data_IF_112230597290
#
_entry.id   IF_112230597290
#
_cell.length_a   1.000
_cell.length_b   1.000
_cell.length_c   1.000
_cell.angle_alpha   90.00
_cell.angle_beta   90.00
_cell.angle_gamma   90.00
#
_symmetry.space_group_name_H-M   'P 1'
#
loop_
_entity.id
_entity.type
_entity.pdbx_description
1 polymer ?
#
# COMPACT_ATOMS: atom_id res chain seq x y z
N UNK A 1 61.92 49.42 -2.62
CA UNK A 1 60.53 49.34 -2.49
C UNK A 1 59.92 49.65 -1.05
N UNK A 2 59.31 50.87 -1.40
CA UNK A 2 59.40 51.85 -0.09
C UNK A 2 58.47 50.74 0.96
N UNK A 3 58.36 50.77 1.94
CA UNK A 3 56.89 50.40 3.34
C UNK A 3 55.99 50.37 3.02
N UNK A 4 55.35 51.43 2.25
CA UNK A 4 54.02 51.87 1.84
C UNK A 4 53.28 50.48 1.27
N UNK A 5 54.35 50.48 0.01
CA UNK A 5 53.95 49.61 -0.85
C UNK A 5 53.45 48.05 -0.65
N UNK A 6 54.62 47.79 0.42
CA UNK A 6 54.61 46.50 1.20
C UNK A 6 52.90 46.39 2.42
N UNK A 7 52.90 47.51 2.90
CA UNK A 7 51.13 47.60 3.79
C UNK A 7 50.29 47.21 3.04
N UNK A 8 50.42 48.43 1.74
CA UNK A 8 49.40 47.91 0.76
C UNK A 8 48.90 46.35 0.33
N UNK A 9 49.95 45.86 0.19
CA UNK A 9 50.22 44.46 -0.72
C UNK A 9 49.60 43.87 0.33
N UNK A 10 49.95 43.54 1.77
CA UNK A 10 49.57 42.80 2.98
C UNK A 10 48.13 42.97 3.85
N UNK A 11 47.66 43.83 2.78
CA UNK A 11 46.26 44.56 3.18
C UNK A 11 45.63 44.17 2.17
N UNK A 12 46.09 43.97 0.81
CA UNK A 12 45.05 43.59 -0.28
C UNK A 12 45.08 41.39 -0.11
N UNK A 13 45.93 41.38 0.14
CA UNK A 13 46.58 39.97 0.71
C UNK A 13 45.10 39.53 2.18
N UNK A 14 45.26 40.31 2.67
CA UNK A 14 44.14 40.19 4.02
C UNK A 14 42.75 40.01 3.80
N UNK A 15 42.31 40.63 2.55
CA UNK A 15 40.93 41.26 2.00
C UNK A 15 40.76 40.22 1.21
N UNK A 16 41.74 39.24 0.33
CA UNK A 16 41.65 38.24 -0.46
C UNK A 16 41.53 37.06 0.32
N UNK A 17 42.11 37.25 1.92
CA UNK A 17 41.45 35.89 2.57
C UNK A 17 40.28 35.96 2.99
N UNK A 18 39.92 37.22 3.55
CA UNK A 18 38.72 37.14 4.37
C UNK A 18 37.53 37.16 2.90
N UNK A 19 37.26 37.29 2.07
CA UNK A 19 36.33 37.30 0.64
C UNK A 19 36.48 35.89 0.68
N UNK A 20 37.66 34.98 0.51
CA UNK A 20 37.71 33.66 -0.13
C UNK A 20 37.25 32.64 0.72
N UNK A 21 37.42 32.95 2.39
CA UNK A 21 36.69 32.55 3.69
C UNK A 21 35.58 32.64 3.46
N UNK A 22 34.74 33.72 3.38
CA UNK A 22 33.36 34.28 2.99
C UNK A 22 32.52 34.05 2.16
N UNK A 23 33.14 33.48 0.91
CA UNK A 23 32.58 32.95 -0.33
C UNK A 23 32.61 31.06 0.02
N UNK A 24 33.54 30.44 0.83
CA UNK A 24 33.52 29.04 1.27
C UNK A 24 32.25 29.13 2.04
N UNK A 25 32.28 29.96 2.91
CA UNK A 25 31.28 29.72 4.15
C UNK A 25 29.64 29.50 3.20
N UNK A 26 29.72 30.59 2.01
CA UNK A 26 28.22 30.59 1.43
C UNK A 26 28.06 29.56 0.42
N UNK A 27 28.74 29.03 0.14
CA UNK A 27 28.80 27.84 -0.62
C UNK A 27 28.71 26.63 0.16
N UNK A 28 29.20 26.50 1.41
CA UNK A 28 28.54 25.19 2.43
C UNK A 28 27.15 25.67 3.15
N UNK A 29 27.03 26.93 3.34
CA UNK A 29 25.52 26.81 3.40
C UNK A 29 24.60 26.84 2.60
N UNK A 30 24.95 26.99 1.49
CA UNK A 30 23.51 26.50 0.24
C UNK A 30 23.75 25.31 -0.23
N UNK A 31 24.43 24.60 -0.25
CA UNK A 31 24.80 23.27 -0.20
C UNK A 31 23.98 22.57 0.73
N UNK A 32 24.38 22.72 2.24
CA UNK A 32 23.42 22.71 3.57
C UNK A 32 21.88 22.66 3.03
N UNK A 33 21.70 24.06 2.57
CA UNK A 33 20.24 24.21 2.41
C UNK A 33 19.39 23.26 1.55
N UNK A 34 20.18 23.04 0.33
CA UNK A 34 19.56 22.13 -0.64
C UNK A 34 19.73 20.84 -0.31
N UNK A 35 20.32 20.20 0.59
CA UNK A 35 20.74 19.07 1.36
C UNK A 35 19.19 18.67 1.88
N UNK A 36 18.94 19.76 2.88
CA UNK A 36 17.71 19.62 3.72
C UNK A 36 16.75 19.83 3.16
N UNK A 37 16.35 20.56 1.95
CA UNK A 37 15.13 20.51 1.13
C UNK A 37 14.98 19.16 0.62
N UNK A 38 15.75 18.73 -0.12
CA UNK A 38 15.80 17.12 -0.92
C UNK A 38 15.38 16.05 0.33
N UNK A 39 15.86 16.19 1.40
CA UNK A 39 15.73 15.34 2.28
C UNK A 39 14.15 15.25 2.50
N UNK A 40 13.70 16.81 2.70
CA UNK A 40 12.60 17.01 3.50
C UNK A 40 11.57 16.17 2.19
N UNK A 41 11.84 16.62 1.04
CA UNK A 41 11.19 16.08 0.11
C UNK A 41 10.62 14.73 -0.35
N UNK A 42 12.13 14.22 -0.17
CA UNK A 42 11.90 13.01 -0.28
C UNK A 42 10.79 11.84 1.21
N UNK A 43 11.01 12.54 1.84
CA UNK A 43 10.55 11.74 3.38
C UNK A 43 8.94 12.54 3.27
N UNK A 44 8.88 13.63 2.62
CA UNK A 44 7.11 14.28 2.61
C UNK A 44 6.90 12.94 1.39
N UNK A 45 7.19 12.68 0.10
CA UNK A 45 6.74 11.70 -0.69
C UNK A 45 6.94 10.47 -0.26
N UNK A 46 7.66 9.91 0.74
CA UNK A 46 7.69 8.37 1.27
C UNK A 46 6.31 8.52 1.91
N UNK A 47 6.15 9.09 3.03
CA UNK A 47 4.59 9.38 3.91
C UNK A 47 3.62 9.86 3.23
N UNK A 48 3.70 10.48 2.14
CA UNK A 48 2.21 10.47 0.89
C UNK A 48 1.86 9.12 0.79
N UNK A 49 2.81 8.39 -0.33
CA UNK A 49 2.95 7.02 -0.70
C UNK A 49 2.45 5.98 0.39
N UNK A 50 2.56 6.08 1.70
CA UNK A 50 2.66 5.55 2.48
C UNK A 50 0.95 5.40 2.79
N UNK A 51 0.36 6.90 3.05
CA UNK A 51 -0.92 7.08 3.49
C UNK A 51 -2.14 6.96 2.58
N UNK A 52 -1.40 6.89 1.06
CA UNK A 52 -2.57 6.49 0.11
C UNK A 52 -2.65 5.02 -0.01
N UNK A 53 -1.20 3.94 -0.13
CA UNK A 53 -1.52 2.69 0.21
C UNK A 53 -2.08 2.16 1.13
N UNK A 54 -1.97 2.76 2.33
CA UNK A 54 -2.73 2.49 3.90
C UNK A 54 -4.56 2.84 3.67
N UNK A 55 -5.14 3.86 3.31
CA UNK A 55 -6.34 4.07 2.83
C UNK A 55 -6.83 3.23 1.79
N UNK A 56 -6.05 2.71 0.68
CA UNK A 56 -6.59 1.49 -0.74
C UNK A 56 -6.94 0.63 0.51
N UNK A 57 -6.31 0.49 1.17
CA UNK A 57 -6.19 -1.32 1.94
C UNK A 57 -7.53 -1.25 3.25
N UNK A 58 -7.65 -0.28 3.89
CA UNK A 58 -8.96 0.34 4.80
C UNK A 58 -10.52 -0.21 4.17
N UNK A 59 -10.57 0.43 2.93
CA UNK A 59 -11.36 0.56 1.85
C UNK A 59 -11.99 -0.45 1.57
N UNK A 60 -10.92 -1.44 0.88
CA UNK A 60 -11.06 -3.11 0.87
C UNK A 60 -11.39 -3.99 1.52
N UNK A 61 -10.77 -3.78 2.95
CA UNK A 61 -11.23 -4.52 3.91
C UNK A 61 -13.02 -4.36 4.97
N UNK A 62 -12.94 -2.74 4.87
CA UNK A 62 -14.84 -2.05 5.33
C UNK A 62 -15.81 -2.81 4.16
N UNK A 63 -15.32 -2.80 2.90
CA UNK A 63 -16.06 -3.44 1.78
C UNK A 63 -16.31 -4.68 1.48
N UNK A 64 -15.24 -5.80 1.71
CA UNK A 64 -15.25 -6.78 2.11
C UNK A 64 -16.47 -7.63 3.30
N UNK A 65 -16.22 -6.82 4.14
CA UNK A 65 -16.78 -7.00 5.72
C UNK A 65 -18.17 -6.56 5.47
N UNK A 66 -18.73 -5.57 4.79
CA UNK A 66 -19.98 -5.18 4.22
C UNK A 66 -20.47 -6.46 3.53
N UNK A 67 -19.66 -6.76 2.74
CA UNK A 67 -20.14 -7.90 1.53
C UNK A 67 -20.57 -8.95 2.66
N UNK A 68 -19.86 -9.30 2.86
CA UNK A 68 -19.76 -10.99 3.84
C UNK A 68 -20.94 -10.50 5.26
N UNK A 69 -21.17 -9.58 5.83
CA UNK A 69 -22.02 -9.47 6.40
C UNK A 69 -23.51 -9.23 5.36
N UNK A 70 -23.81 -8.52 4.38
CA UNK A 70 -24.73 -9.07 3.71
C UNK A 70 -25.26 -10.13 3.23
N UNK A 71 -23.95 -10.88 2.98
CA UNK A 71 -24.51 -12.80 2.60
C UNK A 71 -25.00 -13.20 3.88
N UNK A 72 -24.76 -13.04 4.57
CA UNK A 72 -24.75 -13.57 6.49
C UNK A 72 -26.37 -13.14 6.59
N UNK A 73 -26.54 -12.31 6.32
CA UNK A 73 -28.30 -11.93 6.65
C UNK A 73 -28.96 -12.12 5.70
N UNK A 74 -28.41 -12.79 4.20
CA UNK A 74 -29.70 -12.89 3.28
C UNK A 74 -30.78 -14.29 4.18
N UNK A 75 -31.83 -14.28 3.52
CA UNK A 75 -32.86 -15.10 3.92
C UNK A 75 -32.29 -16.58 2.99
N UNK A 76 -32.24 -17.74 3.86
CA UNK A 76 -32.29 -19.06 3.80
C UNK A 76 -33.01 -19.37 1.68
N UNK A 77 -34.11 -18.79 1.72
CA UNK A 77 -34.83 -18.75 0.61
C UNK A 77 -33.92 -18.77 -0.83
N UNK A 78 -33.08 -17.54 -0.52
CA UNK A 78 -32.41 -17.03 -1.92
C UNK A 78 -31.58 -18.32 -2.48
N UNK A 79 -31.74 -18.94 -3.48
CA UNK A 79 -31.77 -20.28 -3.82
C UNK A 79 -30.08 -19.30 -4.71
N UNK A 80 -28.96 -19.43 -4.38
CA UNK A 80 -27.79 -19.16 -4.84
C UNK A 80 -27.02 -20.60 -5.54
N UNK A 81 -26.54 -20.41 -6.76
CA UNK A 81 -26.43 -21.55 -7.39
C UNK A 81 -25.12 -22.48 -6.39
N UNK A 82 -25.20 -23.49 -6.07
CA UNK A 82 -23.87 -23.90 -5.59
C UNK A 82 -22.48 -23.84 -6.36
N UNK A 83 -22.10 -23.67 -7.41
CA UNK A 83 -20.86 -22.51 -7.84
C UNK A 83 -20.62 -21.61 -7.32
N UNK A 84 -21.99 -20.55 -7.35
CA UNK A 84 -21.85 -19.30 -6.91
C UNK A 84 -21.26 -19.87 -5.20
N UNK A 85 -21.90 -20.25 -4.15
CA UNK A 85 -21.46 -20.72 -3.06
C UNK A 85 -19.82 -21.25 -3.05
N UNK A 86 -19.50 -21.86 -3.86
CA UNK A 86 -18.15 -22.53 -4.18
C UNK A 86 -17.23 -20.85 -3.98
N UNK A 87 -17.48 -20.41 -5.37
CA UNK A 87 -16.58 -19.31 -5.45
C UNK A 87 -16.87 -18.42 -4.37
N UNK A 88 -17.78 -18.14 -3.57
CA UNK A 88 -17.88 -17.39 -2.74
C UNK A 88 -16.74 -17.78 -1.29
N UNK A 89 -17.40 -19.08 -0.84
CA UNK A 89 -16.32 -19.86 0.04
C UNK A 89 -14.83 -19.64 -0.57
N UNK A 90 -14.29 -20.31 -1.78
CA UNK A 90 -12.59 -19.57 -2.15
C UNK A 90 -11.84 -18.52 -1.82
N UNK A 91 -12.72 -17.38 -2.31
CA UNK A 91 -12.23 -16.13 -1.85
C UNK A 91 -12.67 -15.52 -0.89
N UNK A 92 -13.32 -15.90 0.00
CA UNK A 92 -13.30 -16.04 1.46
C UNK A 92 -12.56 -16.21 2.34
N UNK A 93 -12.34 -17.29 2.44
CA UNK A 93 -10.78 -18.49 2.66
C UNK A 93 -9.81 -18.07 2.26
N UNK A 94 -9.71 -17.36 1.67
CA UNK A 94 -7.93 -16.86 0.96
C UNK A 94 -7.93 -15.55 1.40
N UNK A 95 -9.09 -14.36 1.69
CA UNK A 95 -9.07 -13.53 1.70
C UNK A 95 -8.81 -12.96 3.62
N UNK A 96 -9.31 -14.05 3.76
CA UNK A 96 -9.27 -14.27 5.61
C UNK A 96 -7.80 -15.45 6.04
N UNK A 97 -8.26 -16.10 5.34
CA UNK A 97 -6.78 -17.25 6.27
C UNK A 97 -5.50 -16.77 4.92
N UNK A 98 -6.00 -16.86 4.17
CA UNK A 98 -4.39 -16.98 2.59
C UNK A 98 -4.43 -18.42 2.66
N UNK A 99 -3.30 -18.83 2.46
CA UNK A 99 -3.07 -20.03 1.67
C UNK A 99 -3.53 -20.86 2.21
N UNK A 100 -4.15 -21.96 1.77
CA UNK A 100 -4.79 -23.05 2.13
C UNK A 100 -4.04 -23.81 2.63
N UNK A 101 -4.28 -24.04 4.13
CA UNK A 101 -3.37 -25.00 5.13
C UNK A 101 -3.79 -26.02 5.75
N UNK A 102 -5.13 -26.67 5.16
CA UNK A 102 -5.40 -27.35 5.43
C UNK A 102 -5.20 -29.34 5.00
N UNK A 103 -5.04 -30.22 5.39
CA UNK A 103 -5.09 -31.38 4.24
C UNK A 103 -6.01 -31.89 3.52
N UNK A 104 -5.71 -32.63 2.66
CA UNK A 104 -6.59 -33.14 1.24
C UNK A 104 -7.82 -33.80 2.35
N UNK A 105 -9.07 -33.51 2.09
CA UNK A 105 -10.11 -34.59 2.71
C UNK A 105 -10.09 -35.73 2.27
N UNK A 106 -11.31 -36.44 3.00
CA UNK A 106 -11.60 -37.99 2.20
C UNK A 106 -12.13 -37.79 1.13
N UNK A 107 -11.90 -38.83 -0.10
CA UNK A 107 -12.62 -39.38 -1.36
C UNK A 107 -14.17 -39.01 -1.37
N UNK A 108 -14.27 -39.55 0.00
CA UNK A 108 -15.59 -40.18 0.18
C UNK A 108 -16.65 -38.76 0.74
N UNK A 109 -16.10 -37.54 0.80
CA UNK A 109 -16.92 -36.35 1.37
C UNK A 109 -16.59 -35.43 0.52
N UNK A 110 -17.48 -35.58 -0.53
CA UNK A 110 -17.87 -34.30 -1.74
C UNK A 110 -17.95 -33.27 -1.49
N UNK A 111 -18.74 -32.68 -0.81
CA UNK A 111 -18.75 -31.62 -0.74
C UNK A 111 -17.17 -30.92 -0.24
N UNK A 112 -16.32 -31.49 0.83
CA UNK A 112 -15.63 -31.10 1.65
C UNK A 112 -14.54 -31.44 0.37
N UNK A 113 -14.09 -32.10 -0.48
CA UNK A 113 -13.25 -32.27 -1.59
C UNK A 113 -13.67 -30.95 -2.34
N UNK A 114 -15.04 -30.88 -3.00
CA UNK A 114 -14.71 -29.71 -3.72
C UNK A 114 -14.76 -28.16 -2.77
N UNK A 115 -15.33 -27.78 -1.75
CA UNK A 115 -14.31 -26.96 -0.89
C UNK A 115 -13.23 -26.71 -0.76
N UNK A 116 -12.13 -27.81 -0.80
CA UNK A 116 -10.61 -27.80 -0.35
C UNK A 116 -10.26 -27.65 -1.87
N UNK A 117 -10.64 -28.28 -2.76
CA UNK A 117 -10.09 -27.72 -4.06
C UNK A 117 -10.32 -26.78 -4.75
N UNK A 118 -11.31 -26.29 -4.78
CA UNK A 118 -12.03 -24.40 -4.96
C UNK A 118 -10.91 -23.37 -4.30
N UNK A 119 -10.63 -23.40 -2.52
CA UNK A 119 -10.04 -23.06 -2.14
C UNK A 119 -8.04 -23.54 -2.67
N UNK A 120 -8.06 -24.45 -2.51
CA UNK A 120 -6.42 -24.77 -3.35
C UNK A 120 -6.19 -24.36 -4.97
N UNK A 121 -6.94 -24.19 -5.43
CA UNK A 121 -7.03 -23.65 -6.96
C UNK A 121 -6.58 -22.35 -7.10
N UNK A 122 -6.86 -21.32 -5.96
CA UNK A 122 -6.01 -19.81 -5.60
C UNK A 122 -5.36 -19.52 -4.60
N UNK A 123 -4.26 -20.68 -4.77
CA UNK A 123 -4.04 -20.40 -3.60
C UNK A 123 -2.37 -19.44 -3.43
N UNK A 124 -2.21 -19.25 -4.68
CA UNK A 124 -1.21 -17.87 -5.30
C UNK A 124 -1.81 -16.93 -5.27
N UNK A 125 -3.27 -16.36 -5.11
CA UNK A 125 -3.54 -14.71 -5.19
C UNK A 125 -3.55 -14.41 -3.11
N UNK A 126 -3.24 -13.15 -3.74
CA UNK A 126 -3.09 -12.47 -2.53
C UNK A 126 -4.22 -11.79 -1.79
N UNK A 127 -4.38 -11.90 -0.52
CA UNK A 127 -5.37 -11.38 0.54
C UNK A 127 -6.03 -10.39 -0.07
N UNK A 128 -5.65 -9.32 -0.53
CA UNK A 128 -6.38 -8.28 -1.08
C UNK A 128 -6.83 -8.60 -2.14
N UNK A 129 -6.31 -9.11 -2.90
CA UNK A 129 -7.26 -9.54 -4.69
C UNK A 129 -8.33 -10.59 -4.20
N UNK A 130 -8.11 -11.62 -3.48
CA UNK A 130 -9.19 -12.26 -2.69
C UNK A 130 -10.49 -11.60 -2.29
N UNK A 131 -10.13 -10.73 -1.57
CA UNK A 131 -11.05 -9.35 -1.03
C UNK A 131 -11.83 -9.01 -2.51
N UNK A 132 -10.89 -8.47 -2.99
CA UNK A 132 -11.84 -7.70 -4.21
C UNK A 132 -13.10 -8.82 -5.56
N UNK A 133 -11.94 -10.05 -5.47
CA UNK A 133 -12.72 -11.05 -6.18
C UNK A 133 -13.90 -11.56 -5.91
N UNK A 134 -14.07 -11.23 -4.32
CA UNK A 134 -15.28 -11.42 -3.72
C UNK A 134 -16.25 -10.44 -3.85
N UNK A 135 -15.95 -9.08 -3.61
CA UNK A 135 -17.17 -8.19 -3.54
C UNK A 135 -17.72 -7.85 -5.05
N UNK A 136 -16.46 -8.31 -6.03
CA UNK A 136 -16.98 -8.47 -7.54
C UNK A 136 -18.20 -9.47 -7.65
N UNK A 137 -17.82 -10.70 -7.09
CA UNK A 137 -18.74 -12.16 -7.67
C UNK A 137 -20.29 -11.87 -6.78
N UNK A 138 -20.30 -10.98 -5.50
CA UNK A 138 -21.29 -10.58 -4.83
C UNK A 138 -22.06 -9.65 -5.77
N UNK A 139 -21.32 -8.67 -6.10
CA UNK A 139 -21.74 -7.28 -7.19
C UNK A 139 -22.46 -7.77 -8.05
N UNK A 140 -22.59 -9.34 -8.69
CA UNK A 140 -22.30 -9.40 -10.28
C UNK A 140 -23.81 -10.65 -9.80
N UNK A 141 -23.52 -10.76 -8.72
CA UNK A 141 -25.16 -11.40 -8.40
C UNK A 141 -26.44 -11.10 -7.52
N UNK A 142 -25.79 -9.95 -7.20
CA UNK A 142 -26.69 -9.11 -6.68
C UNK A 142 -26.43 -7.58 -6.61
N UNK A 143 -26.88 -7.09 -7.49
CA UNK A 143 -26.55 -5.67 -7.88
C UNK A 143 -27.07 -4.45 -7.05
N UNK A 144 -28.23 -4.65 -5.98
CA UNK A 144 -28.64 -3.88 -4.97
C UNK A 144 -28.14 -4.05 -3.83
N UNK A 145 -26.79 -4.84 -3.44
CA UNK A 145 -26.40 -5.21 -2.47
C UNK A 145 -25.74 -4.03 -1.73
N UNK A 146 -25.62 -2.68 -2.14
CA UNK A 146 -24.66 -1.72 -1.75
C UNK A 146 -25.26 -0.67 -2.02
N UNK A 147 -26.38 -0.48 -2.22
CA UNK A 147 -27.56 0.75 -2.70
C UNK A 147 -27.74 1.05 -1.54
N UNK A 148 -27.54 2.49 -0.81
CA UNK A 148 -27.57 2.84 -0.06
C UNK A 148 -29.44 3.31 -0.77
N UNK A 149 -30.07 3.59 0.89
CA UNK A 149 -31.81 3.54 1.11
C UNK A 149 -32.18 4.45 1.34
#
# INVERSE_FOLDING_TARGET
LRLGDLRLAAAEDLRLAAVGNLHVALTLAVTIAVAVIIAVAVTVAVAVTVAVAVTSKMNMTDLFDKCVQFINHLPKTEMMSVENKLLLYKYFKQGTIGKCNIVAPSMFRFEERKKYEAWKSIENLSKEEAKKKYVETVSSIYPNWNKEK
#
